data_IF_958142316762
#
_entry.id   IF_958142316762
#
_cell.length_a   1.000
_cell.length_b   1.000
_cell.length_c   1.000
_cell.angle_alpha   90.00
_cell.angle_beta   90.00
_cell.angle_gamma   90.00
#
_symmetry.space_group_name_H-M   'P 1'
#
loop_
_entity.id
_entity.type
_entity.pdbx_description
1 polymer ?
#
# COMPACT_ATOMS: atom_id res chain seq x y z
N UNK A 1 -7.36 -31.59 -6.20
CA UNK A 1 -7.33 -31.15 -5.00
C UNK A 1 -7.02 -29.87 -4.13
N UNK A 2 -7.95 -28.83 -3.96
CA UNK A 2 -6.72 -27.22 -3.77
C UNK A 2 -7.99 -25.83 -3.77
N UNK A 3 -8.98 -26.12 -4.33
CA UNK A 3 -10.33 -25.45 -3.36
C UNK A 3 -11.40 -26.04 -2.63
N UNK A 4 -11.24 -26.09 -1.29
CA UNK A 4 -11.85 -26.25 -0.14
C UNK A 4 -12.36 -24.97 0.47
N UNK A 5 -13.27 -24.77 -0.19
CA UNK A 5 -14.26 -23.46 0.70
C UNK A 5 -13.82 -22.94 1.89
N UNK A 6 -13.60 -21.68 1.39
CA UNK A 6 -13.56 -20.54 2.31
C UNK A 6 -15.14 -20.02 2.90
N UNK A 7 -15.53 -21.56 3.87
CA UNK A 7 -17.12 -21.07 4.34
C UNK A 7 -17.10 -20.32 4.87
N UNK A 8 -17.55 -19.14 4.75
CA UNK A 8 -17.57 -17.66 5.61
C UNK A 8 -18.04 -16.64 4.57
N UNK A 9 -18.72 -15.78 4.82
CA UNK A 9 -18.88 -14.55 3.75
C UNK A 9 -17.63 -13.73 3.61
N UNK A 10 -17.71 -13.78 1.98
CA UNK A 10 -16.42 -13.13 1.15
C UNK A 10 -16.61 -11.76 1.32
N UNK A 11 -16.55 -11.40 3.02
CA UNK A 11 -16.56 -10.27 3.19
C UNK A 11 -15.13 -9.25 3.47
N UNK A 12 -14.53 -8.84 2.75
CA UNK A 12 -13.46 -8.11 2.85
C UNK A 12 -12.42 -7.34 1.61
N UNK A 13 -13.21 -7.32 0.71
CA UNK A 13 -12.46 -7.28 -0.48
C UNK A 13 -12.89 -5.75 -1.08
N UNK A 14 -12.69 -4.24 -1.25
CA UNK A 14 -13.27 -3.10 -1.72
C UNK A 14 -12.63 -3.01 -2.93
N UNK A 15 -13.62 -2.97 -3.52
CA UNK A 15 -13.18 -1.92 -4.93
C UNK A 15 -13.31 -0.13 -4.41
N UNK A 16 -12.67 0.26 -5.29
CA UNK A 16 -12.54 1.98 -4.58
C UNK A 16 -12.35 2.35 -5.76
N UNK A 17 -13.11 3.32 -6.50
CA UNK A 17 -12.42 4.48 -7.61
C UNK A 17 -12.35 5.81 -7.00
N UNK A 18 -11.28 6.05 -6.03
CA UNK A 18 -10.75 7.30 -5.53
C UNK A 18 -9.38 6.94 -5.30
N UNK A 19 -8.85 8.20 -4.85
CA UNK A 19 -7.12 8.10 -4.98
C UNK A 19 -6.37 7.66 -5.93
N UNK A 20 -6.84 7.43 -7.67
CA UNK A 20 -6.15 7.93 -8.34
C UNK A 20 -6.77 8.78 -9.53
N UNK A 21 -6.50 9.35 -10.71
CA UNK A 21 -7.01 10.34 -11.29
C UNK A 21 -6.99 9.71 -13.01
N UNK A 22 -7.02 8.70 -13.10
CA UNK A 22 -7.66 8.11 -14.31
C UNK A 22 -8.64 8.17 -15.21
N UNK A 23 -8.29 8.64 -16.60
CA UNK A 23 -9.38 9.70 -17.47
C UNK A 23 -9.69 10.99 -16.83
N UNK A 24 -9.24 11.34 -16.02
CA UNK A 24 -8.69 13.06 -15.17
C UNK A 24 -8.69 14.02 -16.31
N UNK A 25 -9.10 15.25 -15.94
CA UNK A 25 -8.84 16.37 -17.06
C UNK A 25 -7.25 16.71 -17.61
N UNK A 26 -6.75 17.11 -18.50
CA UNK A 26 -5.37 17.44 -19.41
C UNK A 26 -5.06 18.32 -17.82
N UNK A 27 -5.76 19.09 -17.26
CA UNK A 27 -5.03 20.10 -16.19
C UNK A 27 -5.11 19.51 -14.69
N UNK A 28 -5.46 18.30 -14.93
CA UNK A 28 -5.32 17.54 -13.34
C UNK A 28 -3.99 16.39 -13.41
N UNK A 29 -4.06 16.08 -15.11
CA UNK A 29 -2.68 14.88 -14.75
C UNK A 29 -1.65 15.69 -15.31
N UNK A 30 -1.45 16.92 -15.67
CA UNK A 30 -0.37 18.03 -15.97
C UNK A 30 0.34 18.50 -14.45
N UNK A 31 -1.00 18.78 -13.69
CA UNK A 31 -0.14 19.11 -12.06
C UNK A 31 -0.23 17.93 -11.50
N UNK A 32 -0.96 16.75 -11.50
CA UNK A 32 -0.19 15.56 -10.83
C UNK A 32 1.52 15.42 -11.49
N UNK A 33 1.48 15.41 -12.43
CA UNK A 33 3.05 15.64 -13.06
C UNK A 33 3.96 15.87 -12.80
N UNK A 34 3.72 17.38 -12.10
CA UNK A 34 4.38 18.30 -11.23
C UNK A 34 4.52 17.90 -9.86
N UNK A 35 4.32 17.01 -9.40
CA UNK A 35 4.97 16.49 -7.73
C UNK A 35 5.12 14.94 -7.77
N UNK A 36 5.66 14.51 -7.03
CA UNK A 36 5.74 13.12 -6.20
C UNK A 36 4.88 12.40 -6.41
N UNK A 37 3.50 12.09 -6.90
CA UNK A 37 2.38 11.07 -6.85
C UNK A 37 3.38 9.95 -7.50
N UNK A 38 2.73 8.39 -7.03
CA UNK A 38 3.27 7.58 -7.94
C UNK A 38 2.56 7.67 -9.19
N UNK A 39 3.38 7.74 -10.11
CA UNK A 39 3.10 7.24 -12.13
C UNK A 39 1.85 6.66 -11.73
N UNK A 40 1.44 5.30 -11.55
CA UNK A 40 0.17 4.69 -11.87
C UNK A 40 -1.31 5.66 -11.61
N UNK A 41 -1.10 6.54 -10.85
CA UNK A 41 -2.17 7.26 -10.31
C UNK A 41 -2.98 8.50 -11.16
N UNK A 42 -1.87 7.91 -12.41
CA UNK A 42 -2.15 9.26 -13.85
C UNK A 42 -2.99 8.00 -14.60
N UNK A 43 -3.19 6.52 -14.60
CA UNK A 43 -4.05 5.62 -15.18
C UNK A 43 -4.88 5.04 -14.54
N UNK A 44 -4.38 4.55 -13.51
CA UNK A 44 -5.85 4.13 -12.60
C UNK A 44 -6.77 3.93 -12.48
N UNK A 45 -8.04 3.70 -12.69
CA UNK A 45 -9.05 4.35 -12.16
C UNK A 45 -9.75 4.25 -10.57
N UNK A 46 -8.62 3.27 -9.89
CA UNK A 46 -9.24 3.48 -8.68
C UNK A 46 -8.17 2.11 -8.07
N UNK A 47 -8.67 1.82 -6.57
CA UNK A 47 -7.43 0.80 -6.07
C UNK A 47 -8.45 -0.63 -5.56
N UNK A 48 -7.60 -1.29 -5.34
CA UNK A 48 -8.29 -2.79 -4.65
C UNK A 48 -7.78 -2.60 -3.58
N UNK A 49 -8.64 -2.68 -2.20
CA UNK A 49 -8.49 -2.48 -1.09
C UNK A 49 -8.56 -4.07 0.01
N UNK A 50 -8.21 -4.34 0.89
CA UNK A 50 -8.54 -5.06 1.98
C UNK A 50 -9.09 -4.25 2.99
N UNK A 51 -10.72 -4.32 3.32
CA UNK A 51 -11.16 -3.48 3.92
C UNK A 51 -11.15 -4.16 5.61
N UNK A 52 -10.90 -3.33 6.58
CA UNK A 52 -10.96 -2.99 8.02
C UNK A 52 -11.48 -3.99 8.55
N UNK A 53 -11.31 -4.54 9.26
CA UNK A 53 -12.56 -5.42 10.50
C UNK A 53 -13.43 -6.22 9.62
N UNK A 54 -13.71 -6.45 8.30
CA UNK A 54 -14.76 -7.20 7.83
C UNK A 54 -13.72 -8.48 7.71
N UNK A 55 -12.16 -8.91 8.09
CA UNK A 55 -11.84 -9.69 8.09
C UNK A 55 -11.82 -10.33 9.44
N UNK A 56 -11.98 -9.51 10.98
CA UNK A 56 -12.16 -10.26 12.12
C UNK A 56 -13.49 -9.88 12.51
N UNK A 57 -13.86 -10.94 13.45
CA UNK A 57 -15.01 -12.00 14.02
C UNK A 57 -16.06 -10.31 14.48
N UNK A 58 -15.68 -9.76 15.23
CA UNK A 58 -16.27 -8.38 16.28
C UNK A 58 -15.43 -7.48 15.66
N UNK A 59 -15.92 -6.88 14.24
CA UNK A 59 -15.42 -5.63 13.90
C UNK A 59 -16.06 -4.56 14.90
N UNK A 60 -17.42 -4.77 15.26
CA UNK A 60 -17.22 -3.76 16.83
C UNK A 60 -16.65 -3.27 17.79
N UNK A 61 -15.80 -4.23 18.03
CA UNK A 61 -15.06 -3.89 19.17
C UNK A 61 -13.29 -4.36 18.64
N UNK A 62 -12.95 -3.91 17.61
CA UNK A 62 -11.39 -3.86 16.78
C UNK A 62 -10.82 -3.02 17.37
N UNK A 63 -9.55 -3.95 18.48
CA UNK A 63 -8.69 -2.93 19.39
C UNK A 63 -7.74 -2.08 18.30
N UNK A 64 -7.62 -0.90 18.47
CA UNK A 64 -6.67 0.48 17.81
C UNK A 64 -5.59 -0.74 18.32
N UNK A 65 -4.87 -1.33 17.04
CA UNK A 65 -3.65 -1.97 17.37
C UNK A 65 -2.09 -0.68 17.76
N UNK A 66 -1.79 -1.24 19.10
CA UNK A 66 -0.36 -0.29 19.15
C UNK A 66 0.84 -1.13 18.43
N UNK A 67 2.18 -0.43 19.27
CA UNK A 67 3.39 -0.72 18.50
C UNK A 67 3.42 -2.35 19.80
N UNK A 68 2.87 -3.05 20.61
CA UNK A 68 3.03 -3.63 21.13
C UNK A 68 1.72 -4.77 21.13
N UNK A 69 0.74 -4.47 20.25
CA UNK A 69 -0.34 -5.68 20.02
C UNK A 69 0.53 -6.41 19.11
N UNK A 70 0.44 -8.12 19.88
CA UNK A 70 0.75 -9.23 19.27
C UNK A 70 0.08 -9.23 17.78
N UNK A 71 1.25 -9.88 16.48
CA UNK A 71 0.39 -10.03 15.29
C UNK A 71 -0.20 -11.64 15.16
N UNK A 72 -1.62 -10.62 14.73
CA UNK A 72 -1.94 -12.49 14.46
C UNK A 72 -1.19 -13.03 13.16
N UNK A 73 -0.32 -14.06 13.59
CA UNK A 73 0.27 -14.65 12.22
C UNK A 73 -0.61 -15.63 11.04
N UNK A 74 -1.82 -16.26 11.80
CA UNK A 74 -2.69 -16.39 10.96
C UNK A 74 -3.13 -15.21 9.57
N UNK A 75 -3.80 -13.74 10.72
CA UNK A 75 -3.89 -13.09 9.75
C UNK A 75 -3.02 -12.74 8.88
N UNK A 76 -1.23 -12.29 9.62
CA UNK A 76 -0.97 -12.00 8.49
C UNK A 76 -0.14 -12.91 7.22
N UNK A 77 -0.44 -14.39 7.40
CA UNK A 77 -0.49 -15.08 6.06
C UNK A 77 -1.60 -14.98 5.39
N UNK A 78 -2.75 -14.97 5.66
CA UNK A 78 -3.96 -14.38 5.23
C UNK A 78 -3.77 -13.33 4.13
N UNK A 79 -3.44 -11.96 4.52
CA UNK A 79 -3.26 -11.00 4.28
C UNK A 79 -1.86 -10.85 3.15
N UNK A 80 -0.79 -12.00 3.46
CA UNK A 80 0.03 -11.96 2.42
C UNK A 80 -0.50 -12.72 0.94
N UNK A 81 -1.22 -13.98 1.58
CA UNK A 81 -1.65 -14.53 0.47
C UNK A 81 -2.46 -13.87 -0.49
N UNK A 82 -3.10 -13.01 0.05
CA UNK A 82 -4.25 -12.21 -1.15
C UNK A 82 -3.20 -11.52 -1.93
N UNK A 83 -2.53 -10.61 -0.97
CA UNK A 83 -1.31 -9.36 -1.68
C UNK A 83 -0.40 -10.46 -2.79
N UNK A 84 -0.38 -11.75 -2.75
CA UNK A 84 0.18 -12.12 -3.67
C UNK A 84 -0.90 -12.61 -4.98
N UNK A 85 -1.92 -12.84 -4.40
CA UNK A 85 -2.89 -13.06 -5.93
C UNK A 85 -3.06 -11.74 -6.35
N UNK A 86 -3.17 -10.75 -5.80
CA UNK A 86 -3.71 -9.26 -6.38
C UNK A 86 -2.16 -9.38 -7.53
N UNK A 87 -1.37 -9.46 -6.78
CA UNK A 87 -0.19 -8.93 -7.75
C UNK A 87 0.37 -9.69 -8.90
N UNK A 88 -0.50 -11.20 -9.11
CA UNK A 88 -0.39 -11.99 -10.44
C UNK A 88 -1.31 -11.20 -10.96
N UNK A 89 -2.73 -10.53 -10.52
CA UNK A 89 -3.64 -10.20 -11.29
C UNK A 89 -3.22 -8.67 -12.04
N UNK A 90 -2.62 -8.44 -11.40
CA UNK A 90 -2.24 -6.60 -11.62
C UNK A 90 -1.12 -6.21 -11.26
N UNK A 91 0.06 -7.13 -12.04
CA UNK A 91 1.99 -7.13 -12.08
C UNK A 91 2.32 -5.98 -12.25
N UNK A 92 3.26 -4.96 -11.48
CA UNK A 92 3.48 -4.16 -11.42
C UNK A 92 2.69 -2.56 -10.82
N UNK A 93 1.33 -2.94 -10.44
CA UNK A 93 0.65 -1.94 -10.32
C UNK A 93 0.92 -1.68 -8.80
N UNK A 94 0.92 -0.06 -8.61
CA UNK A 94 1.37 0.74 -7.52
C UNK A 94 0.86 0.46 -6.25
N UNK A 95 1.06 0.54 -5.28
CA UNK A 95 0.38 0.64 -3.78
C UNK A 95 -0.09 2.29 -2.97
N UNK A 96 -0.97 2.25 -2.52
CA UNK A 96 -1.01 3.93 -1.87
C UNK A 96 -0.51 3.30 -0.63
N UNK A 97 0.73 4.10 -0.68
CA UNK A 97 1.51 4.55 0.96
C UNK A 97 0.87 4.53 2.17
N UNK A 98 -0.36 5.26 1.94
CA UNK A 98 -0.85 5.68 3.96
C UNK A 98 -1.69 4.40 3.84
N UNK A 99 -2.56 3.44 2.86
CA UNK A 99 -3.06 1.99 3.18
C UNK A 99 -2.31 1.22 2.86
N UNK A 100 -0.77 0.97 2.74
CA UNK A 100 -0.14 0.12 2.03
C UNK A 100 -0.04 -1.26 2.83
N UNK A 101 0.26 -2.11 2.32
CA UNK A 101 0.90 -3.22 3.46
C UNK A 101 1.98 -2.99 3.93
N UNK A 102 2.28 -3.24 5.29
CA UNK A 102 3.57 -3.00 5.88
C UNK A 102 4.70 -3.58 5.64
N UNK A 103 3.95 -5.45 5.35
CA UNK A 103 4.89 -6.24 4.73
C UNK A 103 5.72 -6.14 2.95
N UNK A 104 5.22 -5.05 2.56
CA UNK A 104 5.44 -4.84 1.26
C UNK A 104 6.83 -5.02 0.72
N UNK A 105 7.39 -6.43 0.11
CA UNK A 105 8.87 -6.30 -0.17
C UNK A 105 9.47 -5.31 -0.86
N UNK A 106 8.63 -5.15 -2.28
CA UNK A 106 9.45 -4.21 -3.25
C UNK A 106 8.24 -2.38 -2.54
N UNK A 107 8.93 -1.75 -1.46
CA UNK A 107 8.28 -1.14 -1.12
C UNK A 107 8.21 0.32 -1.66
N UNK A 108 9.82 0.65 -2.46
CA UNK A 108 10.76 1.48 -2.83
C UNK A 108 9.64 1.93 -4.24
N UNK A 109 9.41 0.79 -5.05
CA UNK A 109 8.66 0.43 -6.05
C UNK A 109 7.05 0.76 -6.10
N UNK A 110 7.03 0.17 -5.23
CA UNK A 110 4.50 0.28 -5.00
C UNK A 110 4.49 1.47 -4.69
N UNK A 111 5.27 1.97 -3.93
CA UNK A 111 4.99 3.20 -2.84
C UNK A 111 5.21 4.52 -3.83
N UNK A 112 6.33 4.37 -4.64
CA UNK A 112 7.15 5.93 -4.97
C UNK A 112 7.47 5.35 -6.59
N UNK A 113 7.71 4.07 -6.96
CA UNK A 113 7.85 4.27 -8.27
C UNK A 113 9.00 4.98 -8.92
N UNK A 114 8.90 5.46 -10.15
CA UNK A 114 10.33 5.96 -10.39
C UNK A 114 10.63 7.13 -9.61
N UNK A 115 9.58 7.62 -8.93
CA UNK A 115 10.22 9.00 -7.81
C UNK A 115 11.15 8.74 -6.69
N UNK A 116 11.37 7.43 -6.50
CA UNK A 116 11.77 7.24 -5.28
C UNK A 116 13.10 7.37 -5.32
N UNK A 117 14.01 7.30 -6.66
CA UNK A 117 15.66 7.99 -6.21
C UNK A 117 15.76 9.53 -6.39
N UNK A 118 14.86 10.45 -7.04
CA UNK A 118 14.24 11.78 -6.60
C UNK A 118 14.41 11.71 -5.12
N UNK A 119 13.25 11.39 -4.45
CA UNK A 119 12.76 11.46 -3.25
C UNK A 119 14.31 11.19 -2.50
N UNK A 120 14.93 9.93 -3.00
CA UNK A 120 16.03 10.17 -1.94
C UNK A 120 16.79 11.01 -1.84
N UNK A 121 17.36 11.41 -2.75
CA UNK A 121 17.81 12.52 -3.28
C UNK A 121 17.53 13.68 -2.52
N UNK A 122 16.44 13.97 -2.60
CA UNK A 122 15.77 15.02 -1.52
C UNK A 122 16.06 14.90 0.07
N UNK A 123 15.61 13.46 0.30
CA UNK A 123 15.60 12.92 1.79
C UNK A 123 16.95 13.41 2.40
N UNK A 124 18.07 12.95 1.51
CA UNK A 124 19.75 12.77 2.12
C UNK A 124 20.14 14.49 1.97
N UNK A 125 19.58 15.39 1.15
CA UNK A 125 19.99 16.65 1.06
C UNK A 125 19.07 17.39 2.56
N UNK A 126 18.77 17.19 2.64
CA UNK A 126 17.44 17.71 3.76
C UNK A 126 17.63 17.01 5.14
N UNK A 127 18.07 15.84 5.29
CA UNK A 127 18.10 14.86 6.38
C UNK A 127 18.96 13.76 6.19
N UNK A 128 20.18 14.17 6.06
CA UNK A 128 21.86 13.57 5.75
C UNK A 128 21.93 12.45 7.19
N UNK A 129 21.43 13.05 8.28
CA UNK A 129 21.69 12.00 9.28
C UNK A 129 20.52 10.81 9.72
N UNK A 130 19.47 11.24 9.09
CA UNK A 130 17.91 10.54 8.68
C UNK A 130 17.28 10.15 10.37
N UNK A 131 17.28 11.56 11.31
CA UNK A 131 16.50 11.93 11.91
C UNK A 131 14.94 11.90 12.26
N UNK A 132 14.44 11.70 10.75
CA UNK A 132 13.11 11.70 10.57
C UNK A 132 12.92 10.13 9.46
N UNK A 133 13.13 8.99 10.44
CA UNK A 133 12.79 8.14 10.07
C UNK A 133 11.32 6.92 10.20
N UNK A 134 10.56 6.35 9.82
CA UNK A 134 9.81 5.56 9.71
C UNK A 134 9.66 4.29 9.01
N UNK A 135 9.07 3.11 8.91
CA UNK A 135 9.03 1.85 8.11
C UNK A 135 8.14 2.33 6.91
N UNK A 136 9.34 1.99 5.77
CA UNK A 136 8.92 2.11 4.48
C UNK A 136 8.80 3.33 3.94
N UNK A 137 9.33 4.29 4.32
CA UNK A 137 9.13 5.60 4.68
C UNK A 137 10.63 5.86 3.42
N UNK A 138 10.87 6.78 2.58
CA UNK A 138 12.14 7.30 1.46
C UNK A 138 13.26 7.21 2.90
N UNK A 139 14.36 6.62 2.44
CA UNK A 139 15.51 6.33 3.00
C UNK A 139 15.74 5.27 4.25
N UNK A 140 14.21 4.75 4.51
CA UNK A 140 14.38 3.67 5.75
C UNK A 140 15.53 2.98 5.62
N UNK A 141 15.88 2.35 4.11
CA UNK A 141 16.39 1.32 4.43
C UNK A 141 18.23 1.73 4.44
N UNK A 142 18.13 3.25 4.80
CA UNK A 142 19.66 3.28 4.83
C UNK A 142 19.72 3.65 6.89
N UNK A 143 18.33 3.73 7.11
CA UNK A 143 18.54 3.31 8.57
C UNK A 143 18.99 2.42 9.75
N UNK A 144 20.02 2.38 10.17
CA UNK A 144 20.89 1.12 10.44
C UNK A 144 21.13 1.81 12.16
#
# INVERSE_FOLDING_TARGET
QGLQRLAGPVNGLGLSLNYALGRGSDAALRHARETSVHPDVYEAIGTVRLLKGHWHRDWQNALIPTATTPLDEAHADAADFVRRELEKLLPGAGAYFNEGDIGEPNWQERFWGANYAGLLRTKQAYDPRGVFSCHQCVGSELAG
#
